data_IF_324072450891
#
_entry.id   IF_324072450891
#
_cell.length_a   1.000
_cell.length_b   1.000
_cell.length_c   1.000
_cell.angle_alpha   90.00
_cell.angle_beta   90.00
_cell.angle_gamma   90.00
#
_symmetry.space_group_name_H-M   'P 1'
#
loop_
_entity.id
_entity.type
_entity.pdbx_description
1 polymer ?
#
# COMPACT_ATOMS: atom_id res chain seq x y z
N UNK A 1 7.02 17.06 -13.44
CA UNK A 1 7.70 15.75 -13.59
C UNK A 1 7.10 14.71 -12.72
N UNK A 2 6.86 13.57 -13.36
CA UNK A 2 6.29 12.07 -12.89
C UNK A 2 7.39 11.84 -12.37
N UNK A 3 7.17 11.43 -10.58
CA UNK A 3 7.65 11.52 -9.57
C UNK A 3 7.27 10.06 -9.34
N UNK A 4 7.72 8.97 -10.02
CA UNK A 4 7.28 7.44 -9.77
C UNK A 4 8.15 6.53 -10.11
N UNK A 5 8.74 5.94 -9.54
CA UNK A 5 9.66 4.86 -9.67
C UNK A 5 9.03 3.70 -9.42
N UNK A 6 9.26 2.05 -10.65
CA UNK A 6 8.83 0.93 -10.59
C UNK A 6 9.65 -0.17 -9.63
N UNK A 7 8.62 -0.87 -8.88
CA UNK A 7 9.04 -1.08 -7.56
C UNK A 7 8.60 -2.71 -7.98
N UNK A 8 9.83 -3.89 -7.85
CA UNK A 8 9.23 -4.91 -8.41
C UNK A 8 9.89 -6.03 -6.81
N UNK A 9 8.78 -7.02 -6.77
CA UNK A 9 9.12 -7.24 -5.07
C UNK A 9 7.87 -9.16 -5.36
N UNK A 10 8.32 -10.08 -4.74
CA UNK A 10 7.71 -10.92 -4.50
C UNK A 10 6.44 -11.20 -3.44
N UNK A 11 5.34 -11.84 -3.76
CA UNK A 11 4.46 -11.79 -2.86
C UNK A 11 3.48 -13.16 -2.91
N UNK A 12 3.33 -13.26 -1.33
CA UNK A 12 2.67 -14.71 -1.29
C UNK A 12 1.73 -14.82 -1.85
N UNK A 13 1.56 -16.30 -2.60
CA UNK A 13 0.08 -16.16 -3.93
C UNK A 13 -1.20 -15.54 -3.20
N UNK A 14 -1.67 -16.07 -2.23
CA UNK A 14 -2.85 -15.40 -1.80
C UNK A 14 -2.84 -14.34 -1.14
N UNK A 15 -1.77 -13.68 -1.08
CA UNK A 15 -2.10 -11.90 -0.29
C UNK A 15 -2.16 -11.15 -2.05
N UNK A 16 -1.69 -11.95 -3.07
CA UNK A 16 -1.77 -11.45 -4.94
C UNK A 16 -3.20 -11.69 -4.76
N UNK A 17 -3.80 -12.22 -4.79
CA UNK A 17 -5.08 -13.48 -5.38
C UNK A 17 -6.04 -12.23 -4.27
N UNK A 18 -5.95 -11.84 -3.33
CA UNK A 18 -6.69 -11.00 -2.23
C UNK A 18 -6.77 -9.67 -2.89
N UNK A 19 -5.72 -9.26 -2.81
CA UNK A 19 -5.16 -7.90 -3.85
C UNK A 19 -5.73 -7.62 -5.18
N UNK A 20 -5.56 -8.26 -5.86
CA UNK A 20 -6.17 -8.74 -7.03
C UNK A 20 -8.19 -8.41 -6.90
N UNK A 21 -8.43 -9.19 -5.53
CA UNK A 21 -10.04 -9.48 -6.04
C UNK A 21 -10.63 -7.34 -5.00
N UNK A 22 -9.93 -7.39 -4.02
CA UNK A 22 -10.36 -6.10 -3.38
C UNK A 22 -9.93 -4.92 -4.88
N UNK A 23 -8.82 -4.87 -5.14
CA UNK A 23 -8.60 -4.07 -6.18
C UNK A 23 -10.14 -4.01 -7.63
N UNK A 24 -10.35 -5.11 -8.39
CA UNK A 24 -11.62 -5.61 -8.84
C UNK A 24 -13.03 -4.91 -8.39
N UNK A 25 -12.91 -5.16 -7.02
CA UNK A 25 -14.39 -4.64 -6.04
C UNK A 25 -14.48 -3.22 -6.27
N UNK A 26 -13.60 -2.53 -6.22
CA UNK A 26 -13.26 -1.25 -5.91
C UNK A 26 -13.34 -0.38 -7.12
N UNK A 27 -12.82 -1.23 -8.58
CA UNK A 27 -12.50 -0.65 -9.76
C UNK A 27 -11.23 0.32 -9.96
N UNK A 28 -10.16 -0.47 -9.08
CA UNK A 28 -9.19 0.32 -9.31
C UNK A 28 -7.79 -0.52 -9.44
N UNK A 29 -6.62 0.06 -9.61
CA UNK A 29 -6.01 -0.91 -9.92
C UNK A 29 -4.59 -1.07 -9.14
N UNK A 30 -3.79 -2.58 -8.90
CA UNK A 30 -3.22 -3.42 -8.07
C UNK A 30 -2.50 -1.95 -8.04
N UNK A 31 -1.83 -1.18 -8.58
CA UNK A 31 -0.84 0.03 -8.04
C UNK A 31 -1.55 0.70 -7.12
N UNK A 32 -2.76 1.37 -7.37
CA UNK A 32 -3.62 2.42 -6.74
C UNK A 32 -3.44 1.94 -5.29
N UNK A 33 -4.42 0.34 -4.89
CA UNK A 33 -4.70 -0.15 -3.57
C UNK A 33 -3.22 -0.12 -3.14
N UNK A 34 -2.14 -0.53 -3.84
CA UNK A 34 -0.72 -0.98 -2.88
C UNK A 34 0.25 0.92 -2.15
N UNK A 35 -0.65 1.68 -3.58
CA UNK A 35 0.16 3.08 -3.18
C UNK A 35 -0.13 3.45 -1.77
N UNK A 36 -1.45 3.45 -1.64
CA UNK A 36 -3.02 3.60 -0.97
C UNK A 36 -2.67 2.90 0.89
N UNK A 37 -2.29 1.80 0.39
CA UNK A 37 -2.17 0.79 1.54
C UNK A 37 -0.84 1.00 2.21
N UNK A 38 0.49 1.64 1.38
CA UNK A 38 1.50 1.91 2.01
C UNK A 38 1.67 3.38 2.61
N UNK A 39 0.63 4.37 2.08
CA UNK A 39 0.45 5.48 2.76
C UNK A 39 0.20 5.30 3.60
N UNK A 40 -0.64 4.74 3.70
CA UNK A 40 -1.29 4.73 5.24
C UNK A 40 -0.47 3.74 6.67
N UNK A 41 0.14 3.05 6.07
CA UNK A 41 1.17 2.65 6.97
C UNK A 41 2.02 2.85 7.29
N UNK A 42 2.65 4.24 6.59
CA UNK A 42 3.80 5.19 6.80
C UNK A 42 2.83 6.09 7.59
N UNK A 43 2.08 7.00 7.53
CA UNK A 43 1.37 7.38 8.22
C UNK A 43 1.10 6.85 9.73
N UNK A 44 0.40 6.38 9.60
CA UNK A 44 0.31 5.29 11.32
C UNK A 44 1.49 5.34 11.80
N UNK A 45 2.19 4.87 11.20
CA UNK A 45 3.78 4.72 11.82
C UNK A 45 4.32 6.04 12.28
N UNK A 46 4.28 6.98 11.65
CA UNK A 46 4.70 8.18 11.93
C UNK A 46 3.70 8.38 13.02
N UNK A 47 2.60 8.68 13.52
CA UNK A 47 1.98 8.88 14.07
C UNK A 47 2.32 8.36 15.85
N UNK A 48 2.23 6.83 15.15
CA UNK A 48 2.61 5.87 16.72
C UNK A 48 4.44 6.28 17.11
N UNK A 49 5.14 6.95 16.28
CA UNK A 49 5.99 7.49 16.85
C UNK A 49 6.26 9.33 17.80
N UNK A 50 5.69 9.77 17.40
CA UNK A 50 5.17 10.59 17.60
C UNK A 50 4.30 10.69 18.82
N UNK A 51 3.32 9.87 19.36
CA UNK A 51 2.86 9.56 20.62
C UNK A 51 3.75 8.75 21.57
N UNK A 52 4.96 8.53 21.14
CA UNK A 52 6.34 7.94 22.01
C UNK A 52 6.52 8.91 22.66
N UNK A 53 6.90 10.20 22.49
CA UNK A 53 7.60 11.66 23.17
C UNK A 53 6.87 12.37 23.37
N UNK A 54 5.44 12.34 23.70
CA UNK A 54 4.23 13.02 24.33
C UNK A 54 4.16 12.51 25.28
#
# INVERSE_FOLDING_TARGET
MRTTRVLSFSLPPDLVREAERIAKQEGRTKSELFREALRRYVEERRWRALQRYG
#
